data_IF_626719265968
#
_entry.id   IF_626719265968
#
_cell.length_a   1.000
_cell.length_b   1.000
_cell.length_c   1.000
_cell.angle_alpha   90.00
_cell.angle_beta   90.00
_cell.angle_gamma   90.00
#
_symmetry.space_group_name_H-M   'P 1'
#
loop_
_entity.id
_entity.type
_entity.pdbx_description
1 polymer ?
#
# COMPACT_ATOMS: atom_id res chain seq x y z
N UNK A 1 -19.73 17.45 3.32
CA UNK A 1 -18.80 17.38 2.23
C UNK A 1 -17.73 16.65 2.74
N UNK A 2 -17.03 15.65 2.87
CA UNK A 2 -15.93 15.19 3.07
C UNK A 2 -14.85 15.71 2.63
N UNK A 3 -13.85 16.38 3.29
CA UNK A 3 -12.65 17.05 3.20
C UNK A 3 -11.62 15.76 2.84
N UNK A 4 -11.27 15.86 1.01
CA UNK A 4 -9.78 14.59 0.88
C UNK A 4 -8.48 15.33 1.32
N UNK A 5 -7.90 14.81 2.26
CA UNK A 5 -6.69 15.32 2.52
C UNK A 5 -5.53 15.05 1.49
N UNK A 6 -4.82 16.22 1.07
CA UNK A 6 -3.71 16.34 0.18
C UNK A 6 -2.54 15.19 0.39
N UNK A 7 -1.52 14.70 -0.10
CA UNK A 7 -0.23 14.18 0.10
C UNK A 7 0.48 14.58 1.39
N UNK A 8 0.44 16.23 0.87
CA UNK A 8 1.29 17.08 1.75
C UNK A 8 0.30 17.10 3.48
N UNK A 9 -0.43 17.89 3.08
CA UNK A 9 -1.27 17.87 4.67
C UNK A 9 -1.23 16.70 5.42
N UNK A 10 -1.13 14.58 4.49
CA UNK A 10 -1.06 13.87 5.14
C UNK A 10 0.03 13.33 5.59
N UNK A 11 1.41 13.82 5.33
CA UNK A 11 2.65 14.19 5.74
C UNK A 11 2.52 14.81 7.01
N UNK A 12 2.43 16.05 7.06
CA UNK A 12 2.11 17.03 7.94
C UNK A 12 1.18 16.24 9.64
N UNK A 13 0.01 15.80 9.04
CA UNK A 13 -0.30 14.98 10.29
C UNK A 13 0.71 14.11 10.99
N UNK A 14 1.40 13.14 10.45
CA UNK A 14 2.05 12.24 10.84
C UNK A 14 3.40 12.57 11.68
N UNK A 15 4.28 14.04 11.12
CA UNK A 15 5.29 14.85 11.86
C UNK A 15 4.74 15.53 12.77
N UNK A 16 3.54 15.75 12.51
CA UNK A 16 3.09 16.72 14.30
C UNK A 16 2.29 15.69 15.41
N UNK A 17 1.96 14.25 14.76
CA UNK A 17 2.07 13.31 15.77
C UNK A 17 2.96 12.95 16.49
N UNK A 18 3.84 12.71 15.18
CA UNK A 18 5.56 12.05 16.06
C UNK A 18 6.07 13.16 16.61
N UNK A 19 5.73 14.04 16.67
CA UNK A 19 6.66 15.41 17.61
C UNK A 19 5.58 15.43 18.78
N UNK A 20 4.62 14.41 19.15
CA UNK A 20 3.63 14.89 20.33
C UNK A 20 2.41 15.81 20.56
N UNK A 21 2.25 16.52 19.09
CA UNK A 21 0.89 17.29 18.96
C UNK A 21 0.16 16.43 19.31
N UNK A 22 -1.43 17.29 20.07
CA UNK A 22 -2.71 16.26 20.38
C UNK A 22 -3.08 16.40 19.23
N UNK A 23 -4.44 15.60 19.23
CA UNK A 23 -5.34 15.56 18.11
C UNK A 23 -5.82 17.08 17.78
N UNK A 24 -6.55 17.56 18.47
CA UNK A 24 -7.19 18.98 18.65
C UNK A 24 -6.51 19.99 17.92
N UNK A 25 -5.17 19.80 18.21
CA UNK A 25 -4.03 21.36 17.88
C UNK A 25 -3.78 20.91 16.44
N UNK A 26 -3.30 19.79 15.73
CA UNK A 26 -3.29 19.13 14.49
C UNK A 26 -4.32 19.54 13.96
N UNK A 27 -5.48 19.28 14.20
CA UNK A 27 -7.05 19.86 13.13
C UNK A 27 -7.25 21.37 13.67
N UNK A 28 -6.47 22.19 14.23
CA UNK A 28 -6.45 23.22 14.74
C UNK A 28 -5.33 23.75 13.38
N UNK A 29 -4.35 23.28 12.61
CA UNK A 29 -3.33 23.94 12.41
C UNK A 29 -3.99 23.46 10.80
N UNK A 30 -4.70 22.70 10.96
CA UNK A 30 -5.12 21.85 9.24
C UNK A 30 -6.12 22.17 8.90
N UNK A 31 -7.16 23.40 9.44
CA UNK A 31 -8.14 23.96 9.70
C UNK A 31 -9.29 22.76 9.43
N UNK A 32 -9.20 21.32 10.20
CA UNK A 32 -10.30 20.41 10.15
C UNK A 32 -10.90 19.77 11.55
N UNK A 33 -11.70 18.53 11.20
CA UNK A 33 -12.32 18.44 12.55
C UNK A 33 -11.18 16.86 13.48
N UNK A 34 -10.82 17.43 14.47
CA UNK A 34 -10.15 16.24 15.84
C UNK A 34 -10.66 14.97 15.09
N UNK A 35 -11.81 14.46 14.84
CA UNK A 35 -12.16 12.92 14.56
C UNK A 35 -11.56 12.67 13.00
N UNK A 36 -11.07 13.88 12.66
CA UNK A 36 -10.73 13.08 11.14
C UNK A 36 -9.21 12.65 10.99
N UNK A 37 -7.92 13.90 12.02
CA UNK A 37 -7.59 13.40 12.48
C UNK A 37 -7.01 11.71 12.96
N UNK A 38 -7.64 11.80 14.13
CA UNK A 38 -8.40 10.56 14.54
C UNK A 38 -8.06 9.35 13.72
N UNK A 39 -9.44 9.33 12.91
CA UNK A 39 -9.56 8.39 11.82
C UNK A 39 -8.53 8.30 11.22
N UNK A 40 -7.52 9.01 10.52
CA UNK A 40 -6.41 8.92 9.59
C UNK A 40 -5.57 8.33 10.54
N UNK A 41 -4.93 8.07 11.81
CA UNK A 41 -4.27 8.14 12.83
C UNK A 41 -4.55 6.51 13.37
N UNK A 42 -5.65 6.35 13.22
CA UNK A 42 -6.36 4.85 13.50
C UNK A 42 -5.92 3.68 13.12
N UNK A 43 -5.93 3.96 11.50
CA UNK A 43 -5.79 2.81 10.95
C UNK A 43 -4.34 2.43 10.26
N UNK A 44 -3.54 3.43 10.88
CA UNK A 44 -1.84 3.14 10.81
C UNK A 44 -1.16 2.74 12.20
N UNK A 45 -2.13 2.78 13.18
CA UNK A 45 -1.65 3.05 14.61
C UNK A 45 -0.75 3.96 14.66
N UNK A 46 -0.97 5.61 14.43
CA UNK A 46 -0.08 6.50 14.18
C UNK A 46 1.11 6.59 13.39
N UNK A 47 1.27 4.91 13.20
CA UNK A 47 3.23 5.02 12.28
C UNK A 47 3.01 5.53 10.93
N UNK A 48 3.59 6.34 10.22
CA UNK A 48 3.73 6.84 8.99
C UNK A 48 4.22 5.74 7.85
N UNK A 49 3.00 5.68 7.25
CA UNK A 49 3.50 4.06 6.43
C UNK A 49 4.32 4.69 5.27
N UNK A 50 5.13 4.04 4.77
CA UNK A 50 6.08 4.38 3.86
C UNK A 50 6.07 4.47 2.32
N UNK A 51 6.31 5.19 2.06
CA UNK A 51 5.85 5.36 0.61
C UNK A 51 6.58 4.51 -0.56
N UNK A 52 5.29 4.09 -0.57
CA UNK A 52 5.59 2.88 -1.90
C UNK A 52 6.22 3.88 -3.44
N UNK A 53 7.36 3.33 -3.87
CA UNK A 53 8.06 3.91 -5.04
C UNK A 53 7.41 2.49 -5.87
N UNK A 54 7.45 3.01 -7.31
CA UNK A 54 7.28 1.90 -7.98
C UNK A 54 8.50 1.83 -8.70
N UNK A 55 9.09 0.43 -9.04
CA UNK A 55 9.87 0.45 -10.43
C UNK A 55 10.09 0.90 -11.19
N UNK A 56 11.07 1.39 -12.22
CA UNK A 56 11.10 2.23 -13.23
C UNK A 56 11.02 1.53 -14.62
N UNK A 57 10.80 0.01 -14.07
CA UNK A 57 10.32 -0.80 -15.02
C UNK A 57 8.61 -0.97 -15.42
N UNK A 58 7.63 -0.30 -14.36
CA UNK A 58 6.74 -0.45 -14.42
C UNK A 58 6.20 1.03 -15.26
N UNK A 59 4.62 0.22 -15.72
CA UNK A 59 4.11 1.79 -16.69
C UNK A 59 3.52 2.68 -15.85
N UNK A 60 3.82 4.11 -15.35
CA UNK A 60 3.53 5.20 -15.36
C UNK A 60 1.94 5.09 -15.47
N UNK A 61 1.60 5.89 -14.77
CA UNK A 61 0.11 6.74 -14.80
C UNK A 61 0.04 7.28 -16.78
N UNK A 62 0.92 8.38 -16.51
CA UNK A 62 1.29 9.15 -18.11
C UNK A 62 1.59 7.74 -18.89
N UNK A 63 2.18 7.03 -19.13
CA UNK A 63 2.41 6.11 -19.98
C UNK A 63 1.04 5.65 -20.00
N UNK A 64 0.56 4.79 -19.18
CA UNK A 64 -0.91 4.80 -19.40
C UNK A 64 -2.46 5.13 -19.99
N UNK A 65 -2.03 6.31 -19.76
CA UNK A 65 -2.70 7.60 -20.48
C UNK A 65 -2.61 7.61 -22.39
N UNK A 66 -1.17 7.61 -22.38
CA UNK A 66 -0.37 7.41 -23.64
C UNK A 66 -1.52 5.80 -24.13
N UNK A 67 -0.78 4.86 -23.37
CA UNK A 67 -1.50 3.78 -24.35
C UNK A 67 -3.29 4.09 -24.68
N UNK A 68 -4.10 4.75 -23.76
CA UNK A 68 -5.47 4.82 -23.97
C UNK A 68 -5.69 5.72 -25.26
N UNK A 69 -5.19 6.82 -25.40
CA UNK A 69 -4.80 7.84 -26.24
C UNK A 69 -4.89 6.87 -27.72
N UNK A 70 -3.50 6.68 -28.25
CA UNK A 70 -3.10 5.67 -29.01
C UNK A 70 -4.26 4.05 -29.28
N UNK A 71 -4.40 4.04 -28.12
CA UNK A 71 -5.59 2.71 -28.87
C UNK A 71 -6.77 3.39 -29.05
N UNK A 72 -7.19 4.55 -28.73
CA UNK A 72 -8.56 5.71 -29.50
C UNK A 72 -8.51 5.33 -30.72
N UNK A 73 -6.95 6.15 -30.83
CA UNK A 73 -6.37 6.73 -32.24
C UNK A 73 -6.14 5.75 -33.30
N UNK A 74 -6.97 4.13 -32.88
CA UNK A 74 -6.44 3.21 -33.40
C UNK A 74 -5.30 2.55 -34.43
N UNK A 75 -4.15 3.06 -33.51
CA UNK A 75 -2.91 2.99 -33.93
C UNK A 75 -2.62 1.63 -33.41
N UNK A 76 -1.21 0.94 -34.33
CA UNK A 76 -0.99 -0.27 -33.85
C UNK A 76 -0.37 -0.90 -31.99
N UNK A 77 -0.29 -1.78 -31.77
CA UNK A 77 0.34 -2.27 -30.29
C UNK A 77 2.10 -1.89 -30.29
N UNK A 78 2.41 -2.10 -32.29
CA UNK A 78 4.23 -1.92 -31.85
C UNK A 78 4.29 -0.28 -32.11
N UNK A 79 3.15 0.51 -32.40
CA UNK A 79 3.42 2.10 -33.00
C UNK A 79 3.52 2.72 -31.03
N UNK A 80 2.37 2.22 -30.61
CA UNK A 80 1.93 2.43 -29.10
C UNK A 80 3.96 2.38 -27.89
N UNK A 81 3.97 1.06 -28.51
CA UNK A 81 5.16 0.95 -27.68
C UNK A 81 6.58 1.30 -28.30
N UNK A 82 6.95 1.72 -29.42
CA UNK A 82 7.65 2.85 -29.80
C UNK A 82 7.59 4.41 -29.44
N UNK A 83 6.71 5.07 -29.71
CA UNK A 83 6.61 6.05 -28.59
C UNK A 83 6.63 6.16 -27.72
N UNK A 84 6.22 5.25 -26.50
CA UNK A 84 6.59 4.83 -25.19
C UNK A 84 7.84 4.29 -24.99
N UNK A 85 8.91 4.49 -25.81
CA UNK A 85 10.19 3.47 -25.40
C UNK A 85 10.38 2.72 -24.90
N UNK A 86 9.06 1.44 -24.94
CA UNK A 86 8.48 0.40 -24.79
C UNK A 86 8.73 -0.74 -25.33
N UNK A 87 8.35 -1.91 -24.76
CA UNK A 87 8.64 -3.05 -25.61
C UNK A 87 7.08 -3.65 -26.01
N UNK A 88 7.07 -3.76 -27.30
CA UNK A 88 4.98 -4.49 -27.67
C UNK A 88 4.68 -5.27 -26.98
N UNK A 89 5.76 -6.58 -26.14
CA UNK A 89 5.13 -7.39 -25.26
C UNK A 89 4.32 -6.77 -24.06
N UNK A 90 5.14 -5.52 -23.71
CA UNK A 90 5.12 -4.51 -22.20
C UNK A 90 3.45 -4.14 -22.78
N UNK A 91 3.08 -3.83 -23.82
CA UNK A 91 2.03 -2.95 -24.05
C UNK A 91 0.92 -3.57 -24.12
N UNK A 92 1.35 -4.86 -25.12
CA UNK A 92 0.25 -6.35 -25.54
C UNK A 92 -0.14 -6.89 -24.05
N UNK A 93 0.57 -7.21 -23.17
CA UNK A 93 0.01 -7.66 -22.06
C UNK A 93 -0.37 -6.67 -21.02
N UNK A 94 -0.30 -5.30 -21.17
CA UNK A 94 -0.86 -4.45 -20.15
C UNK A 94 -2.24 -4.47 -20.84
N UNK A 95 -2.62 -4.27 -21.99
CA UNK A 95 -3.60 -3.71 -22.33
C UNK A 95 -4.90 -5.32 -22.40
N UNK A 96 -4.19 -6.51 -22.31
CA UNK A 96 -4.74 -7.57 -22.61
C UNK A 96 -4.97 -8.09 -20.88
N UNK A 97 -4.69 -7.74 -20.15
CA UNK A 97 -4.52 -7.88 -18.57
C UNK A 97 -6.32 -6.73 -18.70
N UNK A 98 -6.24 -5.80 -18.86
CA UNK A 98 -7.00 -4.69 -18.47
C UNK A 98 -8.28 -4.34 -19.62
N UNK A 99 -9.14 -5.26 -19.77
CA UNK A 99 -10.57 -5.19 -20.36
C UNK A 99 -9.77 -5.35 -22.22
N UNK A 100 -8.93 -5.82 -22.74
CA UNK A 100 -8.62 -5.51 -24.19
C UNK A 100 -9.10 -3.67 -24.31
N UNK A 101 -8.74 -3.84 -26.11
CA UNK A 101 -8.28 -3.01 -26.85
C UNK A 101 -9.65 -2.41 -26.89
N UNK A 102 -11.05 -1.99 -26.81
CA UNK A 102 -12.15 -1.98 -27.11
C UNK A 102 -12.39 -0.80 -25.66
N UNK A 103 -11.94 -1.58 -24.50
CA UNK A 103 -12.93 -1.06 -22.74
C UNK A 103 -11.44 -0.41 -22.21
N UNK A 104 -9.99 -0.67 -22.76
CA UNK A 104 -9.19 0.23 -21.88
C UNK A 104 -8.88 1.54 -21.43
N UNK A 105 -8.86 1.52 -19.73
CA UNK A 105 -9.03 2.59 -19.10
C UNK A 105 -7.55 2.65 -18.08
N UNK A 106 -7.06 3.87 -18.24
CA UNK A 106 -5.70 3.90 -17.99
C UNK A 106 -5.68 3.84 -16.51
N UNK A 107 -6.99 4.87 -15.72
CA UNK A 107 -6.99 4.74 -14.49
C UNK A 107 -7.64 3.38 -13.58
N UNK A 108 -8.28 2.71 -13.92
CA UNK A 108 -8.93 1.57 -13.83
C UNK A 108 -7.02 0.62 -13.86
N UNK A 109 -7.00 0.90 -14.62
CA UNK A 109 -5.67 -0.53 -14.76
C UNK A 109 -4.47 -0.03 -13.96
N UNK A 110 -4.30 1.43 -13.54
CA UNK A 110 -3.32 2.02 -12.92
C UNK A 110 -4.02 1.74 -11.20
N UNK A 111 -5.29 2.12 -10.91
CA UNK A 111 -5.54 1.74 -9.40
C UNK A 111 -5.58 -0.06 -9.31
N UNK A 112 -5.79 -1.37 -9.92
CA UNK A 112 -5.36 -2.46 -10.07
C UNK A 112 -3.92 -2.46 -9.75
N UNK A 113 -2.95 -2.26 -10.59
CA UNK A 113 -1.88 -1.92 -10.76
C UNK A 113 -1.38 -1.75 -8.88
N UNK A 114 -1.81 -0.31 -8.41
CA UNK A 114 -1.55 0.15 -6.75
C UNK A 114 -2.60 -1.39 -6.02
N UNK A 115 -3.07 -2.12 -5.96
CA UNK A 115 -4.11 -2.79 -5.47
C UNK A 115 -3.47 -3.92 -5.06
N UNK A 116 -2.79 -4.45 -6.67
CA UNK A 116 -1.94 -5.32 -6.63
C UNK A 116 -0.38 -5.31 -5.98
N UNK A 117 0.53 -4.10 -6.11
CA UNK A 117 1.26 -4.22 -5.43
C UNK A 117 1.50 -4.25 -3.85
N UNK A 118 0.17 -4.04 -3.34
CA UNK A 118 -0.42 -3.95 -2.07
C UNK A 118 0.45 -5.51 -0.98
N UNK A 119 0.84 -7.03 -2.42
CA UNK A 119 0.88 -8.06 -1.93
C UNK A 119 0.55 -8.15 -0.13
N UNK A 120 -0.01 -8.28 0.21
CA UNK A 120 -0.41 -8.30 1.70
C UNK A 120 -0.13 -9.91 1.62
N UNK A 121 1.14 -10.09 2.61
CA UNK A 121 1.43 -11.70 3.16
C UNK A 121 0.35 -11.49 4.07
N UNK A 122 -0.52 -12.97 4.41
CA UNK A 122 -0.84 -12.90 5.39
C UNK A 122 -0.15 -13.19 6.88
N UNK A 123 -0.47 -12.33 7.50
CA UNK A 123 0.29 -12.23 8.94
C UNK A 123 0.02 -14.00 9.51
N UNK A 124 1.01 -13.82 9.85
CA UNK A 124 1.70 -15.33 10.66
C UNK A 124 0.54 -15.63 11.66
N UNK A 125 0.22 -15.09 12.18
CA UNK A 125 -0.87 -14.73 13.35
C UNK A 125 -2.38 -15.06 13.04
N UNK A 126 -2.31 -14.86 11.57
CA UNK A 126 -3.61 -15.05 10.83
C UNK A 126 -3.71 -16.22 10.19
N UNK A 127 -2.35 -16.99 10.02
CA UNK A 127 -2.29 -18.26 9.53
C UNK A 127 -2.36 -19.38 10.69
N UNK A 128 -1.61 -19.04 11.61
CA UNK A 128 -1.28 -20.02 12.60
C UNK A 128 -2.08 -19.60 14.19
N UNK A 129 -3.60 -19.76 14.25
CA UNK A 129 -4.35 -19.32 15.33
C UNK A 129 -3.62 -19.87 16.65
N UNK A 130 -2.92 -21.39 16.29
CA UNK A 130 -2.32 -22.08 18.04
C UNK A 130 -1.18 -20.81 18.20
N UNK A 131 -0.48 -20.37 17.19
CA UNK A 131 0.35 -19.77 17.74
C UNK A 131 0.00 -17.81 18.28
N UNK A 132 -1.25 -17.74 17.44
CA UNK A 132 -1.93 -16.18 18.35
C UNK A 132 -2.56 -16.40 19.00
N UNK A 133 -3.30 -17.63 19.56
CA UNK A 133 -3.36 -17.94 21.13
C UNK A 133 -2.44 -17.70 22.47
N UNK A 134 -1.15 -18.74 22.09
CA UNK A 134 -0.17 -18.49 22.47
C UNK A 134 0.40 -17.34 22.52
N UNK A 135 0.48 -16.08 21.56
CA UNK A 135 1.29 -14.70 21.57
C UNK A 135 0.10 -13.85 22.88
N UNK A 136 -1.32 -14.06 22.63
CA UNK A 136 -1.98 -13.74 23.46
C UNK A 136 -2.08 -13.91 25.21
N UNK A 137 -1.96 -15.20 25.33
CA UNK A 137 -1.78 -15.01 26.52
C UNK A 137 -0.31 -14.64 27.43
N UNK A 138 0.40 -14.77 26.59
CA UNK A 138 1.62 -13.85 26.96
C UNK A 138 1.63 -12.29 27.16
N UNK A 139 0.94 -12.00 26.09
CA UNK A 139 0.85 -10.28 26.00
C UNK A 139 -0.49 -10.29 27.64
N UNK A 140 -1.12 -11.13 27.76
CA UNK A 140 -2.07 -10.88 29.33
C UNK A 140 -0.96 -10.95 30.72
N UNK A 141 0.14 -11.81 30.50
CA UNK A 141 1.11 -11.49 31.48
C UNK A 141 2.06 -10.93 31.48
N UNK A 142 1.90 -9.75 30.64
CA UNK A 142 2.48 -8.63 30.47
C UNK A 142 3.76 -8.49 29.71
N UNK A 143 4.39 -9.33 29.08
CA UNK A 143 5.22 -9.92 28.66
C UNK A 143 5.64 -9.15 26.93
N UNK A 144 6.70 -8.18 27.19
CA UNK A 144 7.17 -7.42 26.10
C UNK A 144 6.99 -8.01 24.77
N UNK A 145 7.04 -7.61 23.53
CA UNK A 145 7.00 -8.26 22.70
C UNK A 145 8.32 -8.53 22.53
N UNK A 146 9.40 -8.10 22.55
CA UNK A 146 11.08 -8.71 22.50
C UNK A 146 10.96 -10.18 23.52
N UNK A 147 10.10 -10.25 24.38
CA UNK A 147 10.48 -11.46 25.34
C UNK A 147 9.61 -12.33 24.67
N UNK A 148 8.91 -12.45 23.90
CA UNK A 148 7.85 -13.29 23.43
C UNK A 148 8.31 -13.59 22.60
N UNK A 149 9.38 -12.67 21.18
CA UNK A 149 9.89 -13.72 20.30
C UNK A 149 11.29 -14.08 20.50
N UNK A 150 11.87 -13.88 21.98
CA UNK A 150 12.99 -14.45 22.40
C UNK A 150 12.45 -15.51 22.52
N UNK A 151 11.70 -15.62 23.32
CA UNK A 151 10.90 -17.15 24.08
C UNK A 151 10.30 -18.06 22.93
N UNK A 152 9.56 -17.53 21.76
CA UNK A 152 9.35 -18.30 20.92
C UNK A 152 10.72 -18.91 19.90
N UNK A 153 11.43 -18.70 20.18
CA UNK A 153 12.53 -18.81 19.11
C UNK A 153 13.81 -20.08 20.22
N UNK A 154 13.12 -19.91 21.57
CA UNK A 154 14.16 -20.95 22.20
C UNK A 154 13.34 -22.05 22.27
N UNK A 155 11.59 -22.02 22.33
CA UNK A 155 10.83 -23.23 22.41
C UNK A 155 10.09 -23.50 21.41
N UNK A 156 10.07 -22.88 20.09
CA UNK A 156 9.40 -23.05 19.16
C UNK A 156 10.32 -23.00 17.50
N UNK A 157 11.05 -23.53 17.51
CA UNK A 157 12.25 -23.17 16.54
C UNK A 157 11.61 -23.68 15.03
N UNK A 158 11.14 -24.44 14.93
CA UNK A 158 10.10 -25.31 13.99
C UNK A 158 9.49 -24.05 13.42
N UNK A 159 8.56 -23.11 13.71
CA UNK A 159 7.30 -22.79 13.77
C UNK A 159 8.07 -20.91 13.57
N UNK A 160 9.43 -21.14 13.69
CA UNK A 160 9.90 -19.57 13.22
C UNK A 160 11.11 -19.72 11.57
N UNK A 161 11.27 -21.41 10.84
CA UNK A 161 11.96 -21.50 10.37
C UNK A 161 11.45 -20.97 8.69
N UNK A 162 9.93 -21.26 8.95
CA UNK A 162 9.10 -21.46 7.91
C UNK A 162 8.69 -19.89 7.57
N UNK A 163 8.72 -18.65 8.08
CA UNK A 163 8.21 -17.73 7.91
C UNK A 163 9.48 -16.50 8.22
N UNK A 164 10.84 -15.90 7.38
CA UNK A 164 11.82 -15.11 7.77
C UNK A 164 10.77 -14.01 7.47
N UNK A 165 11.20 -12.76 8.67
CA UNK A 165 10.90 -11.59 8.74
C UNK A 165 11.15 -10.52 7.83
#
# INVERSE_FOLDING_TARGET
>A
MRRTFTAEEKASVFELWKNGTGFSEIANILGSKPGTIFTMLRDTGGIKPHERKRAVAHLTLSEREEIRAGLSAKMSIRAIATALNRSPSTISREVQRNRGRRYYKAVDANNRANRMAKRPKPCLLDQNLPLRKLVLEKLEMKWSPEQISGWLRRTKPFVMQLHRF
#
